data_IF_999335361963
#
_entry.id   IF_999335361963
#
_cell.length_a   1.000
_cell.length_b   1.000
_cell.length_c   1.000
_cell.angle_alpha   90.00
_cell.angle_beta   90.00
_cell.angle_gamma   90.00
#
_symmetry.space_group_name_H-M   'P 1'
#
loop_
_entity.id
_entity.type
_entity.pdbx_description
1 polymer ?
#
# COMPACT_ATOMS: atom_id res chain seq x y z
N UNK A 1 7.37 -22.04 1.45
CA UNK A 1 6.33 -23.16 1.43
C UNK A 1 5.11 -22.98 2.16
N UNK A 2 4.18 -23.60 0.86
CA UNK A 2 2.71 -23.20 1.71
C UNK A 2 2.58 -24.80 2.56
N UNK A 3 2.37 -24.03 3.45
CA UNK A 3 1.00 -24.91 4.90
C UNK A 3 -0.11 -24.58 4.53
N UNK A 4 -0.86 -25.82 4.01
CA UNK A 4 -2.43 -25.28 3.62
C UNK A 4 -3.12 -25.24 4.95
N UNK A 5 -2.87 -25.99 6.29
CA UNK A 5 -3.37 -25.39 7.53
C UNK A 5 -2.75 -24.67 8.58
N UNK A 6 -1.81 -23.75 8.20
CA UNK A 6 -1.18 -22.59 8.90
C UNK A 6 -2.30 -21.77 9.34
N UNK A 7 -3.04 -21.59 10.47
CA UNK A 7 -3.69 -20.81 10.63
C UNK A 7 -3.02 -19.49 11.69
N UNK A 8 -2.12 -19.65 12.37
CA UNK A 8 -1.58 -18.97 13.24
C UNK A 8 0.11 -19.08 13.06
N UNK A 9 1.00 -18.22 13.08
CA UNK A 9 2.42 -18.12 12.86
C UNK A 9 2.39 -17.12 14.21
N UNK A 10 3.86 -17.38 15.22
CA UNK A 10 4.87 -16.65 15.58
C UNK A 10 6.06 -16.93 15.43
N UNK A 11 6.61 -15.57 15.06
CA UNK A 11 7.74 -15.62 14.74
C UNK A 11 8.71 -15.10 16.16
N UNK A 12 9.30 -15.38 16.74
CA UNK A 12 10.58 -14.95 17.51
C UNK A 12 11.64 -13.79 17.49
N UNK A 13 12.13 -13.68 18.84
CA UNK A 13 12.94 -12.61 18.43
C UNK A 13 14.10 -12.79 17.93
N UNK A 14 14.41 -11.72 16.41
CA UNK A 14 15.42 -12.18 15.48
C UNK A 14 16.30 -11.02 15.22
N UNK A 15 17.16 -10.84 15.96
CA UNK A 15 17.74 -9.61 15.91
C UNK A 15 18.65 -8.49 14.73
N UNK A 16 19.00 -10.20 13.52
CA UNK A 16 19.28 -9.77 12.57
C UNK A 16 18.76 -10.21 11.14
N UNK A 17 17.93 -10.94 11.55
CA UNK A 17 16.90 -11.06 10.42
C UNK A 17 16.54 -9.93 9.34
N UNK A 18 16.55 -9.40 8.14
CA UNK A 18 16.49 -8.72 7.43
C UNK A 18 15.71 -8.88 6.54
N UNK A 19 14.85 -9.66 6.17
CA UNK A 19 13.67 -10.58 5.38
C UNK A 19 12.73 -11.33 6.00
N UNK A 20 11.84 -10.83 5.40
CA UNK A 20 10.78 -11.65 6.15
C UNK A 20 9.86 -12.28 4.90
N UNK A 21 9.46 -13.74 4.73
CA UNK A 21 8.98 -14.20 3.17
C UNK A 21 7.99 -15.33 3.63
N UNK A 22 6.03 -15.11 3.61
CA UNK A 22 5.39 -15.75 3.97
C UNK A 22 4.28 -15.43 3.23
N UNK A 23 4.00 -16.82 2.41
CA UNK A 23 2.96 -16.46 1.27
C UNK A 23 2.25 -17.52 0.81
N UNK A 24 1.25 -17.60 0.42
CA UNK A 24 0.52 -18.54 -0.45
C UNK A 24 -0.04 -19.89 1.26
N UNK A 25 -0.39 -19.06 2.33
CA UNK A 25 -0.96 -19.72 3.57
C UNK A 25 -2.66 -19.32 3.45
N UNK A 26 -3.64 -19.56 3.03
CA UNK A 26 -4.97 -19.18 2.91
C UNK A 26 -5.57 -19.14 3.94
N UNK A 27 -5.24 -19.95 5.01
CA UNK A 27 -5.78 -20.13 6.84
C UNK A 27 -5.13 -19.29 7.43
N UNK A 28 -3.72 -18.68 6.84
CA UNK A 28 -3.40 -17.67 7.64
C UNK A 28 -3.80 -16.52 8.23
N UNK A 29 -4.76 -16.21 10.02
CA UNK A 29 -5.26 -15.26 9.78
C UNK A 29 -4.50 -14.40 10.56
N UNK A 30 -3.02 -15.02 11.44
CA UNK A 30 -2.71 -14.06 12.44
C UNK A 30 -1.03 -14.52 12.42
N UNK A 31 -0.11 -12.83 12.29
CA UNK A 31 1.22 -13.60 12.52
C UNK A 31 0.95 -12.47 13.42
N UNK A 32 2.02 -12.93 14.69
CA UNK A 32 2.76 -12.59 15.64
C UNK A 32 4.40 -12.54 15.67
N UNK A 33 4.60 -10.97 15.75
CA UNK A 33 6.81 -10.59 15.18
C UNK A 33 7.23 -10.31 16.62
N UNK A 34 8.02 -10.97 17.17
CA UNK A 34 8.94 -10.64 17.84
C UNK A 34 9.78 -9.27 17.88
N UNK A 35 10.66 -9.19 18.42
CA UNK A 35 11.68 -8.08 18.06
C UNK A 35 12.17 -8.41 17.06
N UNK A 36 12.49 -7.52 15.70
CA UNK A 36 13.24 -7.72 14.98
C UNK A 36 13.66 -6.48 14.34
N UNK A 37 14.62 -5.95 14.66
CA UNK A 37 15.03 -4.63 14.79
C UNK A 37 15.89 -4.09 12.98
N UNK A 38 16.37 -5.22 12.42
CA UNK A 38 17.21 -5.01 10.84
C UNK A 38 15.84 -5.39 10.01
N UNK A 39 14.79 -6.05 10.32
CA UNK A 39 14.20 -6.20 9.19
C UNK A 39 13.92 -5.21 8.30
N UNK A 40 14.26 -5.44 7.02
CA UNK A 40 14.15 -4.10 5.96
C UNK A 40 12.97 -4.54 5.13
N UNK A 41 12.30 -5.66 4.71
CA UNK A 41 11.47 -6.26 4.08
C UNK A 41 10.63 -7.51 4.29
N UNK A 42 9.30 -6.94 3.93
CA UNK A 42 8.20 -7.99 4.84
C UNK A 42 7.23 -7.92 3.61
N UNK A 43 7.41 -9.47 3.02
CA UNK A 43 6.51 -10.37 1.93
C UNK A 43 5.49 -11.46 2.54
N UNK A 44 4.39 -10.92 2.51
CA UNK A 44 2.97 -11.60 3.45
C UNK A 44 1.69 -12.27 2.40
N UNK A 45 2.14 -12.10 0.92
CA UNK A 45 0.76 -11.74 0.25
C UNK A 45 0.44 -13.60 0.04
N UNK A 46 -0.76 -13.44 -0.01
CA UNK A 46 -1.50 -14.72 -0.15
C UNK A 46 -1.91 -15.38 0.25
N UNK A 47 -2.19 -14.78 1.95
CA UNK A 47 -2.45 -15.17 3.29
C UNK A 47 -4.10 -14.72 3.16
N UNK A 48 -4.42 -15.15 4.65
CA UNK A 48 -6.18 -14.69 5.42
C UNK A 48 -5.78 -13.59 6.19
N UNK A 49 -5.05 -12.95 5.95
CA UNK A 49 -4.98 -12.14 7.27
C UNK A 49 -6.13 -11.24 7.02
N UNK A 50 -6.49 -10.71 8.44
CA UNK A 50 -7.42 -9.73 8.51
C UNK A 50 -7.18 -8.53 9.29
N UNK A 51 -5.98 -8.43 9.79
CA UNK A 51 -4.95 -7.20 10.63
C UNK A 51 -3.69 -7.65 10.91
N UNK A 52 -2.56 -6.63 10.77
CA UNK A 52 -1.42 -7.11 10.85
C UNK A 52 -1.06 -5.71 11.78
N UNK A 53 0.27 -5.93 12.86
CA UNK A 53 0.92 -4.82 13.33
C UNK A 53 2.35 -5.49 13.54
N UNK A 54 2.95 -3.94 12.35
CA UNK A 54 4.50 -4.18 12.21
C UNK A 54 5.52 -3.01 12.75
N UNK A 55 4.59 -3.09 14.12
CA UNK A 55 5.18 -2.39 15.13
C UNK A 55 6.28 -2.76 16.07
N UNK A 56 6.78 -3.91 15.52
CA UNK A 56 7.96 -4.38 16.28
C UNK A 56 9.24 -4.74 15.10
N UNK A 57 8.59 -4.43 13.56
CA UNK A 57 9.65 -4.13 12.52
C UNK A 57 10.08 -2.69 12.44
N UNK A 58 10.82 -1.80 13.10
CA UNK A 58 11.15 -0.57 12.90
C UNK A 58 11.91 0.14 11.88
N UNK A 59 12.91 -1.08 11.21
CA UNK A 59 13.60 -1.04 10.14
C UNK A 59 13.17 -1.08 8.64
N UNK A 60 11.43 -1.66 8.81
CA UNK A 60 11.00 -1.71 7.36
C UNK A 60 10.96 -0.45 6.46
N UNK A 61 11.26 -0.95 5.27
CA UNK A 61 11.40 0.21 3.82
C UNK A 61 10.11 -0.63 2.95
N UNK A 62 10.45 -2.20 2.76
CA UNK A 62 9.08 -2.50 1.94
C UNK A 62 8.36 -3.30 2.49
N UNK A 63 6.98 -2.90 1.81
CA UNK A 63 5.78 -4.19 2.36
C UNK A 63 5.04 -4.49 1.39
N UNK A 64 4.94 -5.91 1.02
CA UNK A 64 4.08 -6.62 0.36
C UNK A 64 2.91 -7.73 1.15
N UNK A 65 1.75 -6.89 1.34
CA UNK A 65 0.89 -7.83 2.02
C UNK A 65 -0.39 -7.80 0.75
N UNK A 66 0.02 -8.15 -0.52
CA UNK A 66 -1.08 -8.05 -1.82
C UNK A 66 -2.06 -9.67 -1.55
N UNK A 67 -2.86 -9.02 -1.99
CA UNK A 67 -3.94 -10.86 -2.35
C UNK A 67 -4.50 -11.38 -0.64
N UNK A 68 -4.19 -10.48 0.21
CA UNK A 68 -5.02 -10.61 1.62
C UNK A 68 -6.56 -9.80 1.30
N UNK A 69 -7.26 -10.45 1.10
CA UNK A 69 -8.59 -10.29 0.86
C UNK A 69 -9.63 -9.51 1.75
N UNK A 70 -8.78 -9.98 3.08
CA UNK A 70 -9.85 -9.48 4.36
C UNK A 70 -9.00 -8.75 5.39
N UNK A 71 -7.67 -8.26 4.57
CA UNK A 71 -7.13 -7.09 5.21
C UNK A 71 -7.83 -5.70 5.33
N UNK A 72 -7.92 -5.72 6.26
CA UNK A 72 -8.29 -4.15 6.63
C UNK A 72 -7.65 -2.90 7.30
N UNK A 73 -6.86 -3.71 8.26
CA UNK A 73 -5.89 -2.94 9.17
C UNK A 73 -4.72 -3.06 9.30
N UNK A 74 -3.75 -2.41 9.31
CA UNK A 74 -2.58 -2.35 9.34
C UNK A 74 -2.02 -0.83 10.30
N UNK A 75 -1.22 -1.75 11.31
CA UNK A 75 -0.78 -0.81 12.13
C UNK A 75 0.83 -0.62 11.92
N UNK A 76 1.55 0.48 12.17
CA UNK A 76 2.72 0.71 11.65
C UNK A 76 3.19 1.80 12.75
N UNK A 77 4.73 1.89 12.92
CA UNK A 77 4.73 3.29 13.84
C UNK A 77 4.52 4.40 13.30
N UNK A 78 5.05 5.33 14.38
CA UNK A 78 4.51 6.91 14.22
C UNK A 78 5.29 7.04 13.47
N UNK A 79 6.46 7.02 12.61
CA UNK A 79 7.30 7.48 11.92
C UNK A 79 7.92 5.93 11.46
N UNK A 80 8.00 6.05 10.07
CA UNK A 80 8.34 4.81 9.41
C UNK A 80 9.61 5.68 7.90
N UNK A 81 10.80 4.98 7.84
CA UNK A 81 11.24 4.86 6.26
C UNK A 81 10.71 3.58 5.37
N UNK A 82 9.71 3.36 5.52
CA UNK A 82 9.06 3.28 4.34
C UNK A 82 8.58 3.40 3.15
N UNK A 83 9.28 2.71 2.17
CA UNK A 83 9.46 3.58 0.64
C UNK A 83 8.40 2.45 -0.63
N UNK A 84 8.09 1.91 -0.10
CA UNK A 84 7.30 0.74 -1.08
C UNK A 84 6.12 0.04 -0.43
N UNK A 85 4.96 0.40 -0.82
CA UNK A 85 3.81 -0.32 0.48
C UNK A 85 2.77 -1.11 -1.09
N UNK A 86 2.91 -2.57 -1.17
CA UNK A 86 1.95 -3.28 -2.12
C UNK A 86 0.82 -3.88 -1.21
N UNK A 87 -0.15 -3.14 -1.12
CA UNK A 87 -1.48 -4.17 -0.39
C UNK A 87 -3.01 -4.42 -1.75
N UNK A 88 -2.63 -4.53 -3.01
CA UNK A 88 -3.68 -4.75 -3.86
C UNK A 88 -4.52 -6.06 -3.09
N UNK A 89 -5.56 -5.88 -3.60
CA UNK A 89 -6.35 -7.14 -3.25
C UNK A 89 -6.99 -7.10 -2.34
N UNK A 90 -7.03 -5.86 -1.34
CA UNK A 90 -7.25 -6.19 -0.17
C UNK A 90 -8.82 -5.74 0.16
N UNK A 91 -8.93 -5.43 1.63
CA UNK A 91 -10.36 -4.94 2.14
C UNK A 91 -10.19 -3.55 2.94
N UNK A 92 -9.17 -2.43 2.42
CA UNK A 92 -8.89 -1.61 2.70
C UNK A 92 -9.98 -0.70 2.85
N UNK A 93 -10.97 0.17 3.06
CA UNK A 93 -11.61 1.03 2.93
C UNK A 93 -10.84 2.78 3.44
N UNK A 94 -10.11 2.77 3.60
CA UNK A 94 -9.06 3.86 3.92
C UNK A 94 -7.53 3.73 4.30
N UNK A 95 -6.28 4.34 3.92
CA UNK A 95 -5.64 4.01 4.09
C UNK A 95 -4.43 5.29 4.42
N UNK A 96 -5.32 6.33 5.39
CA UNK A 96 -5.43 7.77 5.68
C UNK A 96 -3.85 7.84 6.93
N UNK A 97 -4.49 6.73 7.71
CA UNK A 97 -3.37 6.58 8.67
C UNK A 97 -2.47 5.72 8.33
N UNK A 98 -2.27 5.04 7.55
CA UNK A 98 -0.54 4.77 6.90
C UNK A 98 0.35 5.55 6.25
N UNK A 99 -0.48 6.44 5.57
CA UNK A 99 0.39 7.23 4.70
C UNK A 99 0.48 8.73 5.37
N UNK A 100 0.19 9.15 6.64
CA UNK A 100 0.52 9.55 7.15
C UNK A 100 1.77 9.27 8.22
N UNK A 101 2.24 8.24 8.16
CA UNK A 101 3.71 7.45 9.14
C UNK A 101 4.51 7.06 7.86
N UNK A 102 4.01 7.46 6.50
CA UNK A 102 5.18 6.87 5.41
C UNK A 102 5.73 8.36 4.77
N UNK A 103 6.32 9.19 4.96
CA UNK A 103 7.06 10.35 4.41
C UNK A 103 8.06 9.79 3.44
N UNK A 104 8.59 9.12 3.28
CA UNK A 104 9.72 8.26 2.77
C UNK A 104 8.89 7.62 1.44
N UNK A 105 7.67 7.66 1.50
CA UNK A 105 6.92 6.85 0.27
C UNK A 105 7.65 7.49 -1.14
N UNK A 106 7.70 6.13 -1.85
CA UNK A 106 8.23 6.21 -2.87
C UNK A 106 7.11 4.93 -3.55
N UNK A 107 6.68 4.50 -3.47
CA UNK A 107 5.66 3.56 -4.11
C UNK A 107 4.91 2.66 -3.51
N UNK A 108 3.28 3.09 -4.27
CA UNK A 108 2.02 2.32 -3.19
C UNK A 108 1.60 2.00 -4.45
N UNK A 109 1.10 0.49 -4.50
CA UNK A 109 -0.30 -0.25 -4.62
C UNK A 109 -0.95 -0.57 -4.10
N UNK A 110 -2.35 0.14 -4.25
CA UNK A 110 -3.71 -0.69 -3.35
C UNK A 110 -4.67 -0.29 -4.00
N UNK A 111 -4.35 -0.41 -5.63
CA UNK A 111 -5.51 -1.14 -6.62
C UNK A 111 -6.38 -2.72 -5.88
N UNK A 112 -8.03 -2.81 -6.71
CA UNK A 112 -8.80 -3.48 -5.70
C UNK A 112 -9.33 -3.57 -4.72
N UNK A 113 -9.01 -2.37 -4.07
CA UNK A 113 -9.58 -2.38 -2.44
C UNK A 113 -11.05 -1.59 -2.81
N UNK A 114 -11.32 -1.04 -1.36
CA UNK A 114 -12.92 -0.40 -1.12
C UNK A 114 -12.76 1.06 -0.55
N UNK A 115 -11.51 1.84 -1.76
CA UNK A 115 -11.13 2.92 -1.53
C UNK A 115 -12.25 4.22 -1.70
N UNK A 116 -12.67 5.01 -1.14
CA UNK A 116 -13.58 5.74 -1.56
C UNK A 116 -12.58 7.42 -1.75
N UNK A 117 -11.86 8.02 -1.07
CA UNK A 117 -10.56 9.23 -1.22
C UNK A 117 -9.37 8.22 -1.09
N UNK A 118 -8.24 9.29 -1.32
CA UNK A 118 -6.84 8.77 -1.57
C UNK A 118 -6.07 10.47 -1.51
N UNK A 119 -5.22 10.29 -0.07
CA UNK A 119 -4.75 11.83 -0.20
C UNK A 119 -3.25 11.75 0.34
N UNK A 120 -2.51 11.67 -0.94
CA UNK A 120 -1.39 11.41 -1.27
C UNK A 120 -0.38 13.18 -0.82
N UNK A 121 -1.26 14.24 -0.25
CA UNK A 121 -0.44 15.74 -0.36
C UNK A 121 1.01 15.56 0.30
N UNK A 122 0.72 14.88 1.17
CA UNK A 122 2.04 15.04 2.51
C UNK A 122 2.94 13.92 2.11
N UNK A 123 3.07 13.29 0.61
CA UNK A 123 3.97 12.48 0.37
C UNK A 123 4.14 12.55 -1.08
N UNK A 124 5.40 13.49 -0.59
CA UNK A 124 6.09 13.97 -1.66
C UNK A 124 6.86 13.31 -2.38
N UNK A 125 7.37 12.26 -1.68
CA UNK A 125 8.72 11.52 -2.61
C UNK A 125 7.87 10.54 -3.81
N UNK A 126 6.61 10.16 -3.86
CA UNK A 126 5.62 9.21 -4.14
C UNK A 126 6.00 9.47 -5.90
N UNK A 127 6.65 8.26 -6.50
CA UNK A 127 6.77 8.38 -8.04
C UNK A 127 6.24 7.19 -8.70
N UNK A 128 5.40 5.93 -8.30
CA UNK A 128 4.47 5.50 -8.86
C UNK A 128 3.38 5.19 -7.76
N UNK A 129 2.32 5.16 -8.58
CA UNK A 129 0.53 5.64 -7.94
C UNK A 129 -0.26 4.20 -8.33
N UNK A 130 -0.36 3.07 -7.99
CA UNK A 130 -1.80 2.54 -8.63
C UNK A 130 -2.54 2.14 -7.42
N UNK A 131 -3.90 2.80 -7.83
CA UNK A 131 -5.23 2.65 -7.04
C UNK A 131 -6.21 2.66 -8.22
N UNK A 132 -6.01 1.36 -9.04
CA UNK A 132 -7.35 1.39 -9.97
C UNK A 132 -7.94 0.61 -9.33
N UNK A 133 -9.71 0.29 -10.30
CA UNK A 133 -10.45 -0.77 -9.08
C UNK A 133 -11.06 -0.49 -7.63
N UNK A 134 -10.99 0.96 -7.88
CA UNK A 134 -11.36 1.29 -6.41
C UNK A 134 -12.97 1.82 -5.75
N UNK A 135 -13.59 3.03 -5.28
CA UNK A 135 -14.36 3.56 -5.42
C UNK A 135 -14.30 5.10 -5.28
N UNK A 136 -12.97 5.54 -5.61
CA UNK A 136 -11.89 6.59 -5.50
C UNK A 136 -13.58 7.50 -6.04
N UNK A 137 -13.74 8.47 -5.47
CA UNK A 137 -13.98 9.68 -5.34
C UNK A 137 -13.45 11.21 -5.89
N UNK A 138 -11.87 11.04 -5.12
CA UNK A 138 -11.26 11.84 -3.98
C UNK A 138 -9.79 11.25 -4.47
N UNK A 139 -9.02 11.92 -5.36
CA UNK A 139 -7.36 11.63 -5.47
C UNK A 139 -6.77 13.07 -5.29
N UNK A 140 -5.66 13.23 -4.49
CA UNK A 140 -4.80 14.08 -4.23
C UNK A 140 -3.72 13.78 -4.38
N UNK A 141 -2.62 14.39 -4.57
CA UNK A 141 -1.31 14.17 -4.97
C UNK A 141 -0.26 15.57 -4.70
N UNK A 142 0.72 15.26 -4.25
CA UNK A 142 1.56 16.46 -3.99
C UNK A 142 1.67 17.44 -5.02
N UNK A 143 1.47 18.48 -4.79
CA UNK A 143 1.47 19.69 -5.81
C UNK A 143 3.35 19.68 -6.57
N UNK A 144 3.45 19.48 -7.69
CA UNK A 144 4.62 19.31 -8.49
C UNK A 144 4.72 18.01 -8.37
N UNK A 145 3.86 17.10 -7.87
CA UNK A 145 4.23 15.97 -7.84
C UNK A 145 5.27 15.14 -8.90
N UNK A 146 6.11 14.22 -8.20
CA UNK A 146 7.40 14.14 -8.90
C UNK A 146 6.63 12.33 -9.53
N UNK A 147 5.40 12.20 -9.39
CA UNK A 147 5.00 10.97 -10.38
C UNK A 147 5.21 10.69 -11.75
N UNK A 148 6.04 9.83 -12.04
CA UNK A 148 6.08 8.72 -13.13
C UNK A 148 5.11 7.73 -13.80
N UNK A 149 4.45 7.08 -12.83
CA UNK A 149 3.62 6.14 -13.28
C UNK A 149 2.38 6.66 -12.22
N UNK A 150 1.15 6.75 -13.16
CA UNK A 150 -0.34 6.56 -12.30
C UNK A 150 -1.32 5.97 -13.44
N UNK A 151 -1.43 5.30 -11.85
CA UNK A 151 -3.14 4.01 -12.36
C UNK A 151 -4.05 4.32 -11.74
N UNK A 152 -5.11 5.63 -12.26
CA UNK A 152 -6.43 5.61 -11.58
C UNK A 152 -7.91 5.02 -12.47
N UNK A 153 -7.90 4.33 -13.13
CA UNK A 153 -8.88 3.91 -14.02
C UNK A 153 -9.77 2.94 -12.64
N UNK A 154 -11.11 2.81 -13.15
CA UNK A 154 -11.96 2.23 -12.49
C UNK A 154 -11.68 2.67 -11.42
N UNK A 155 -12.29 3.85 -11.17
CA UNK A 155 -12.90 4.59 -10.34
C UNK A 155 -14.35 5.31 -10.41
N UNK A 156 -14.70 6.40 -9.17
CA UNK A 156 -15.65 6.60 -9.30
C UNK A 156 -14.88 8.61 -9.73
N UNK A 157 -13.91 9.15 -9.90
CA UNK A 157 -13.47 10.40 -10.16
C UNK A 157 -14.45 10.79 -11.29
N UNK A 158 -14.97 12.02 -10.90
CA UNK A 158 -15.73 12.90 -12.18
C UNK A 158 -14.83 13.74 -12.63
N UNK A 159 -15.27 14.87 -13.72
CA UNK A 159 -14.53 15.80 -13.94
C UNK A 159 -13.78 16.88 -13.36
N UNK A 160 -14.30 17.30 -12.18
CA UNK A 160 -13.91 17.98 -11.57
C UNK A 160 -12.55 17.55 -10.79
N UNK A 161 -12.34 16.08 -10.00
CA UNK A 161 -11.85 15.63 -9.40
C UNK A 161 -10.03 15.28 -10.65
N UNK A 162 -10.63 14.67 -11.56
CA UNK A 162 -9.79 15.03 -12.72
C UNK A 162 -9.20 16.12 -13.01
N UNK A 163 -9.44 17.19 -13.20
CA UNK A 163 -9.01 18.61 -13.35
C UNK A 163 -8.44 18.74 -12.18
N UNK A 164 -8.85 18.39 -10.93
CA UNK A 164 -7.87 18.80 -10.12
C UNK A 164 -6.81 18.17 -9.78
N UNK A 165 -6.64 17.00 -10.11
CA UNK A 165 -5.71 15.76 -10.07
C UNK A 165 -3.92 16.57 -10.77
N UNK A 166 -5.25 16.93 -12.29
CA UNK A 166 -3.75 17.02 -13.40
C UNK A 166 -3.70 18.19 -12.72
N UNK A 167 -4.16 19.15 -12.24
CA UNK A 167 -3.42 20.92 -11.73
C UNK A 167 -2.18 20.19 -10.73
N UNK A 168 -2.47 19.13 -10.38
CA UNK A 168 -1.33 19.02 -8.69
C UNK A 168 -0.01 18.24 -9.84
N UNK A 169 -0.10 17.52 -10.71
CA UNK A 169 0.89 17.18 -11.59
C UNK A 169 1.97 17.78 -11.95
N UNK A 170 1.31 19.03 -12.30
CA UNK A 170 2.56 20.01 -12.71
C UNK A 170 2.78 20.22 -14.24
N UNK A 171 3.80 20.33 -14.68
CA UNK A 171 4.36 20.10 -15.64
C UNK A 171 5.35 19.25 -15.87
N UNK A 172 4.44 18.01 -15.65
CA UNK A 172 5.20 16.63 -15.84
C UNK A 172 5.65 16.32 -17.31
N UNK A 173 6.88 16.26 -17.86
CA UNK A 173 7.94 15.77 -19.07
C UNK A 173 7.06 14.44 -19.10
N UNK A 174 5.71 14.31 -19.64
CA UNK A 174 5.12 13.07 -20.17
C UNK A 174 4.84 11.85 -19.21
N UNK A 175 4.20 11.88 -18.20
CA UNK A 175 3.61 11.00 -17.54
C UNK A 175 2.85 9.78 -18.33
N UNK A 176 3.35 8.20 -18.21
CA UNK A 176 2.38 7.47 -18.35
C UNK A 176 1.10 7.15 -17.25
N UNK A 177 0.33 8.16 -18.12
CA UNK A 177 -1.20 8.10 -17.34
C UNK A 177 -2.09 7.23 -18.28
N UNK A 178 -2.64 6.21 -17.75
CA UNK A 178 -4.00 5.00 -18.29
C UNK A 178 -5.13 5.44 -17.68
N UNK A 179 -5.86 5.97 -18.53
CA UNK A 179 -7.19 5.84 -18.62
C UNK A 179 -8.00 5.07 -18.96
N UNK A 180 -9.37 4.56 -18.93
CA UNK A 180 -10.11 3.43 -19.94
C UNK A 180 -10.09 4.05 -20.63
N UNK A 181 -10.00 3.86 -22.37
CA UNK A 181 -10.77 4.61 -23.18
C UNK A 181 -12.36 4.46 -23.50
N UNK A 182 -13.01 4.59 -22.27
CA UNK A 182 -14.37 4.69 -22.32
C UNK A 182 -15.23 5.91 -21.94
N UNK A 183 -14.86 6.78 -21.83
CA UNK A 183 -15.07 8.14 -21.74
C UNK A 183 -15.61 8.55 -23.04
N UNK A 184 -17.39 8.45 -23.99
CA UNK A 184 -18.11 8.66 -25.02
C UNK A 184 -19.42 8.86 -24.19
#
# INVERSE_FOLDING_TARGET
GSLADLERLEIGNCSRLRSIQIYSNPKLTSIEFGSHPETESLYCSYNGLSSLSLKSLPALRNIDLSSNERLSRLELNEETSISAILIQECAFQSITDILKCCSSLRELSCSYNKLTELDLSDNSNISELRCEHNQLTRLMVPQGSLLEHLYCHSNQLDEDALNTLFDSLGQVVNPAIYYPTSLR
#
